data_IF_722630712238
#
_entry.id   IF_722630712238
#
_cell.length_a   1.000
_cell.length_b   1.000
_cell.length_c   1.000
_cell.angle_alpha   90.00
_cell.angle_beta   90.00
_cell.angle_gamma   90.00
#
_symmetry.space_group_name_H-M   'P 1'
#
loop_
_entity.id
_entity.type
_entity.pdbx_description
1 polymer ?
#
# COMPACT_ATOMS: atom_id res chain seq x y z
N UNK A 1 -26.44 -52.43 12.60
CA UNK A 1 -24.81 -52.35 11.63
C UNK A 1 -24.04 -51.18 12.79
N UNK A 2 -22.52 -51.34 12.92
CA UNK A 2 -21.94 -50.37 13.94
C UNK A 2 -21.97 -49.12 12.35
N UNK A 3 -21.90 -47.62 13.04
CA UNK A 3 -21.36 -46.69 12.35
C UNK A 3 -20.20 -47.20 11.06
N UNK A 4 -19.10 -47.74 11.92
CA UNK A 4 -17.84 -48.80 10.62
C UNK A 4 -18.20 -49.11 9.74
N UNK A 5 -19.43 -50.35 10.00
CA UNK A 5 -19.56 -51.44 8.72
C UNK A 5 -20.57 -50.03 7.54
N UNK A 6 -21.20 -49.32 7.90
CA UNK A 6 -21.63 -48.11 6.86
C UNK A 6 -21.33 -47.67 6.11
N UNK A 7 -19.70 -46.86 7.10
CA UNK A 7 -18.65 -46.24 6.72
C UNK A 7 -17.87 -47.39 5.36
N UNK A 8 -17.60 -48.10 5.82
CA UNK A 8 -16.59 -49.43 5.02
C UNK A 8 -17.65 -49.56 3.84
N UNK A 9 -19.12 -49.88 3.79
CA UNK A 9 -20.12 -49.97 2.63
C UNK A 9 -20.14 -49.21 1.65
N UNK A 10 -20.42 -47.66 2.21
CA UNK A 10 -20.35 -46.39 1.69
C UNK A 10 -18.83 -46.20 0.87
N UNK A 11 -17.48 -46.83 1.29
CA UNK A 11 -16.61 -46.41 0.55
C UNK A 11 -16.22 -47.70 -0.63
N UNK A 12 -16.52 -48.81 0.05
CA UNK A 12 -16.67 -49.11 -1.34
C UNK A 12 -17.40 -49.35 -2.40
N UNK A 13 -18.36 -49.01 -2.06
CA UNK A 13 -19.37 -48.58 -3.14
C UNK A 13 -18.77 -47.62 -3.85
N UNK A 14 -18.27 -46.35 -3.50
CA UNK A 14 -17.85 -45.36 -3.82
C UNK A 14 -17.02 -45.60 -5.07
N UNK A 15 -15.78 -46.62 -4.33
CA UNK A 15 -14.83 -47.23 -5.75
C UNK A 15 -15.12 -47.65 -6.53
N UNK A 16 -16.77 -48.23 -6.80
CA UNK A 16 -16.97 -49.49 -7.93
C UNK A 16 -16.82 -48.20 -9.05
N UNK A 17 -17.28 -46.82 -9.11
CA UNK A 17 -17.71 -45.93 -10.11
C UNK A 17 -16.24 -44.66 -9.94
N UNK A 18 -15.32 -45.41 -10.42
CA UNK A 18 -13.54 -44.38 -9.66
C UNK A 18 -13.70 -43.39 -11.39
N UNK A 19 -13.86 -42.99 -12.38
CA UNK A 19 -13.46 -41.91 -13.03
C UNK A 19 -15.05 -41.07 -13.16
N UNK A 20 -16.24 -41.32 -12.21
CA UNK A 20 -17.16 -40.81 -12.10
C UNK A 20 -16.94 -39.80 -10.71
N UNK A 21 -16.87 -40.73 -9.55
CA UNK A 21 -16.14 -40.59 -8.18
C UNK A 21 -15.07 -39.88 -8.75
N UNK A 22 -14.01 -39.50 -9.42
CA UNK A 22 -13.11 -38.52 -9.29
C UNK A 22 -13.18 -37.37 -9.85
N UNK A 23 -14.01 -37.40 -11.05
CA UNK A 23 -14.47 -36.48 -11.52
C UNK A 23 -15.49 -35.20 -10.66
N UNK A 24 -16.32 -35.76 -9.91
CA UNK A 24 -17.27 -35.41 -8.88
C UNK A 24 -15.99 -34.36 -7.86
N UNK A 25 -15.43 -35.78 -7.29
CA UNK A 25 -14.35 -35.01 -6.23
C UNK A 25 -13.09 -33.76 -6.94
N UNK A 26 -12.88 -33.73 -8.28
CA UNK A 26 -12.03 -32.82 -8.88
C UNK A 26 -12.96 -31.55 -8.63
N UNK A 27 -14.51 -31.78 -9.43
CA UNK A 27 -15.30 -30.57 -9.37
C UNK A 27 -15.66 -29.72 -7.59
N UNK A 28 -15.63 -30.71 -6.78
CA UNK A 28 -15.52 -30.00 -4.94
C UNK A 28 -14.33 -29.60 -5.11
N UNK A 29 -12.99 -30.28 -5.36
CA UNK A 29 -11.58 -29.72 -4.93
C UNK A 29 -11.27 -28.47 -5.46
N UNK A 30 -12.00 -28.17 -7.05
CA UNK A 30 -11.76 -26.91 -7.43
C UNK A 30 -12.81 -25.63 -6.92
N UNK A 31 -13.91 -25.94 -6.83
CA UNK A 31 -14.46 -24.42 -5.84
C UNK A 31 -14.43 -24.64 -4.87
N UNK A 32 -13.48 -25.72 -4.09
CA UNK A 32 -13.59 -25.53 -2.28
C UNK A 32 -12.08 -24.65 -2.68
N UNK A 33 -11.40 -24.86 -3.48
CA UNK A 33 -9.73 -24.39 -3.61
C UNK A 33 -9.77 -22.71 -3.85
N UNK A 34 -10.71 -22.79 -4.96
CA UNK A 34 -10.96 -21.23 -5.02
C UNK A 34 -11.61 -20.49 -3.99
N UNK A 35 -12.74 -21.18 -3.64
CA UNK A 35 -13.19 -20.29 -2.39
C UNK A 35 -12.25 -20.12 -1.29
N UNK A 36 -11.22 -20.58 -0.83
CA UNK A 36 -10.13 -20.56 -0.28
C UNK A 36 -9.01 -19.89 -0.72
N UNK A 37 -8.71 -19.83 -1.68
CA UNK A 37 -7.91 -18.66 -2.48
C UNK A 37 -8.28 -17.65 -2.83
N UNK A 38 -9.55 -17.42 -3.19
CA UNK A 38 -10.11 -15.76 -2.48
C UNK A 38 -10.63 -15.50 -1.53
N UNK A 39 -10.94 -16.91 -0.30
CA UNK A 39 -10.89 -15.61 1.18
C UNK A 39 -9.56 -15.99 1.62
N UNK A 40 -8.57 -16.35 1.13
CA UNK A 40 -7.25 -16.03 1.93
C UNK A 40 -6.59 -15.00 1.08
N UNK A 41 -6.72 -14.29 -0.51
CA UNK A 41 -6.73 -13.47 -1.19
C UNK A 41 -7.24 -12.03 0.05
N UNK A 42 -8.86 -12.30 0.11
CA UNK A 42 -9.31 -11.35 0.57
C UNK A 42 -8.50 -10.81 2.06
N UNK A 43 -8.16 -11.83 2.99
CA UNK A 43 -7.83 -11.52 4.20
C UNK A 43 -6.53 -11.11 3.86
N UNK A 44 -5.65 -11.42 3.25
CA UNK A 44 -3.95 -11.09 2.78
C UNK A 44 -3.75 -9.34 1.96
N UNK A 45 -5.33 -9.33 1.47
CA UNK A 45 -5.04 -7.87 0.70
C UNK A 45 -5.67 -7.14 2.24
N UNK A 46 -6.38 -7.70 2.80
CA UNK A 46 -6.58 -6.49 4.29
C UNK A 46 -5.47 -6.01 4.81
N UNK A 47 -5.05 -7.19 5.42
CA UNK A 47 -3.55 -7.25 6.30
C UNK A 47 -2.55 -6.26 5.80
N UNK A 48 -2.43 -6.58 3.97
CA UNK A 48 -1.83 -5.48 3.44
C UNK A 48 -2.34 -3.95 3.12
N UNK A 49 -3.54 -3.96 3.48
CA UNK A 49 -4.11 -2.79 3.62
C UNK A 49 -3.99 -2.11 5.42
N UNK A 50 -3.99 -2.94 5.99
CA UNK A 50 -3.86 -2.20 7.16
C UNK A 50 -2.16 -1.96 7.80
N UNK A 51 -1.16 -3.03 7.30
CA UNK A 51 -0.06 -2.62 7.14
C UNK A 51 0.39 -1.47 6.31
N UNK A 52 -0.02 -1.02 5.00
CA UNK A 52 -0.02 0.10 4.65
C UNK A 52 -0.65 1.32 4.70
N UNK A 53 -1.52 1.25 5.59
CA UNK A 53 -2.07 2.12 6.87
C UNK A 53 -1.31 2.61 7.89
N UNK A 54 -0.51 1.70 8.59
CA UNK A 54 0.23 2.09 9.37
C UNK A 54 1.60 2.55 8.77
N UNK A 55 1.34 2.42 7.38
CA UNK A 55 2.20 3.23 6.22
C UNK A 55 2.22 4.70 6.16
N UNK A 56 1.50 5.68 7.00
CA UNK A 56 1.34 7.11 6.66
C UNK A 56 0.84 7.79 7.49
N UNK A 57 1.32 7.37 8.58
CA UNK A 57 1.42 8.56 9.90
C UNK A 57 -0.18 8.51 11.14
N UNK A 58 -0.73 9.16 11.52
CA UNK A 58 -1.85 8.65 12.43
C UNK A 58 -3.29 9.17 11.64
N UNK A 59 -4.11 8.20 11.87
CA UNK A 59 -5.62 8.49 11.45
C UNK A 59 -6.49 9.86 11.50
N UNK A 60 -5.58 10.75 12.64
CA UNK A 60 -6.39 12.30 12.58
C UNK A 60 -5.30 13.39 11.47
N UNK A 61 -4.32 13.03 11.07
CA UNK A 61 -3.60 13.45 9.85
C UNK A 61 -4.04 13.97 9.05
N UNK A 62 -4.01 15.03 7.88
CA UNK A 62 -3.83 15.96 6.28
C UNK A 62 -3.10 15.72 5.31
N UNK A 63 -2.48 15.33 4.56
CA UNK A 63 -1.68 15.90 3.76
C UNK A 63 -2.50 17.08 2.70
N UNK A 64 -1.45 18.04 2.57
CA UNK A 64 -2.41 19.26 2.07
C UNK A 64 -0.91 19.69 1.01
N UNK A 65 -1.68 19.81 -0.43
CA UNK A 65 -0.58 20.08 -1.44
C UNK A 65 -1.43 21.47 -2.00
N UNK A 66 -0.73 22.28 -2.64
CA UNK A 66 -1.20 22.92 -3.87
C UNK A 66 -2.12 22.36 -4.66
N UNK A 67 -3.00 22.90 -5.15
CA UNK A 67 -4.20 22.34 -6.01
C UNK A 67 -3.16 22.68 -7.27
N UNK A 68 -2.37 21.55 -7.93
CA UNK A 68 -1.47 21.85 -9.42
C UNK A 68 -3.07 21.64 -10.22
N UNK A 69 -2.41 23.28 -10.99
CA UNK A 69 -3.44 23.30 -12.78
C UNK A 69 -3.76 21.99 -12.76
N UNK A 70 -5.44 21.88 -12.85
CA UNK A 70 -5.48 20.80 -12.59
C UNK A 70 -4.64 19.55 -14.19
N UNK A 71 -4.00 18.36 -13.67
CA UNK A 71 -3.84 17.66 -14.34
C UNK A 71 -5.48 17.12 -14.99
N UNK A 72 -5.57 17.66 -16.23
CA UNK A 72 -6.67 17.16 -17.01
C UNK A 72 -6.12 15.71 -17.78
N UNK A 73 -6.17 14.77 -16.90
CA UNK A 73 -5.61 13.68 -17.54
C UNK A 73 -6.92 13.16 -18.39
N UNK A 74 -7.31 13.73 -19.29
CA UNK A 74 -8.42 14.03 -20.07
C UNK A 74 -8.59 14.84 -21.10
N UNK A 75 -7.92 15.81 -20.93
CA UNK A 75 -8.14 16.71 -21.87
C UNK A 75 -6.46 16.98 -22.56
N UNK A 76 -7.08 16.44 -23.98
CA UNK A 76 -5.81 17.10 -25.11
C UNK A 76 -6.25 18.57 -25.03
N UNK A 77 -5.49 19.24 -24.20
CA UNK A 77 -5.19 20.89 -24.72
C UNK A 77 -4.55 20.80 -26.30
N UNK A 78 -5.41 21.65 -26.82
CA UNK A 78 -4.93 22.09 -28.60
C UNK A 78 -3.72 23.06 -28.88
N UNK A 79 -2.77 22.93 -27.69
CA UNK A 79 -1.07 23.33 -28.15
C UNK A 79 -0.98 24.20 -26.45
N UNK A 80 0.37 24.98 -26.19
CA UNK A 80 1.15 24.89 -25.26
C UNK A 80 0.11 26.14 -24.22
N UNK A 81 -0.62 26.38 -23.25
CA UNK A 81 -1.02 27.46 -22.95
C UNK A 81 -0.87 28.84 -22.78
N UNK A 82 -1.53 29.98 -22.84
CA UNK A 82 -1.04 30.70 -23.27
C UNK A 82 0.10 31.40 -21.86
N UNK A 83 1.06 31.88 -22.22
CA UNK A 83 1.93 32.26 -21.58
C UNK A 83 1.33 33.48 -20.17
N UNK A 84 1.22 32.82 -18.81
CA UNK A 84 0.87 33.78 -17.61
C UNK A 84 2.39 33.97 -17.18
N UNK A 85 2.51 35.50 -16.75
CA UNK A 85 3.38 35.47 -15.92
C UNK A 85 3.70 35.21 -14.49
N UNK A 86 2.17 35.20 -14.13
CA UNK A 86 2.48 34.42 -12.61
C UNK A 86 2.30 33.41 -12.27
N UNK A 87 1.58 32.65 -13.42
CA UNK A 87 1.80 31.05 -13.29
C UNK A 87 3.59 30.57 -13.61
N UNK A 88 3.89 31.11 -14.33
CA UNK A 88 5.54 31.04 -14.83
C UNK A 88 6.42 31.22 -13.78
N UNK A 89 6.05 32.02 -12.46
CA UNK A 89 6.43 31.95 -11.74
C UNK A 89 6.40 31.52 -10.23
N UNK A 90 5.39 30.42 -10.43
CA UNK A 90 5.05 28.87 -9.75
C UNK A 90 6.15 28.03 -10.03
N UNK A 91 6.52 26.85 -8.90
CA UNK A 91 7.81 25.80 -9.60
C UNK A 91 7.30 24.86 -10.23
N UNK A 92 5.80 25.45 -11.11
CA UNK A 92 5.89 24.77 -12.28
C UNK A 92 6.77 23.91 -13.06
N UNK A 93 7.62 24.82 -13.28
CA UNK A 93 8.85 24.70 -14.80
C UNK A 93 10.04 23.73 -13.71
N UNK A 94 9.83 23.08 -13.20
CA UNK A 94 11.22 22.19 -12.55
C UNK A 94 10.52 21.02 -12.22
N UNK A 95 9.67 20.86 -11.90
CA UNK A 95 8.93 19.67 -11.64
C UNK A 95 7.21 19.51 -12.13
N UNK A 96 6.56 20.20 -12.58
CA UNK A 96 5.33 20.27 -12.72
C UNK A 96 4.55 20.05 -11.99
N UNK A 97 4.77 20.27 -10.54
CA UNK A 97 3.95 19.92 -9.30
C UNK A 97 3.90 21.64 -8.65
N UNK A 98 2.83 22.55 -8.77
CA UNK A 98 2.66 23.52 -7.78
C UNK A 98 2.96 23.17 -6.56
N UNK A 99 4.11 24.10 -5.54
CA UNK A 99 4.49 24.02 -4.69
C UNK A 99 3.44 24.83 -4.20
N UNK A 100 3.21 24.68 -2.40
CA UNK A 100 2.80 25.85 -1.21
C UNK A 100 3.79 26.86 -1.10
N UNK A 101 3.41 27.82 -1.11
CA UNK A 101 3.86 29.44 -0.05
C UNK A 101 3.61 29.19 1.22
N UNK A 102 4.37 29.96 1.95
CA UNK A 102 4.20 30.50 3.18
C UNK A 102 3.18 31.09 3.49
N UNK A 103 1.94 32.17 2.04
CA UNK A 103 0.58 32.42 2.42
C UNK A 103 0.14 31.63 2.66
N UNK A 104 0.07 30.07 1.53
CA UNK A 104 -0.51 28.97 2.13
C UNK A 104 -0.51 28.16 3.13
N UNK A 105 0.53 28.03 3.68
CA UNK A 105 0.26 27.33 5.06
C UNK A 105 0.41 28.52 6.33
N UNK A 106 0.10 29.96 6.41
CA UNK A 106 -0.91 30.73 6.73
C UNK A 106 -2.15 30.94 6.76
N UNK A 107 -2.86 30.41 5.09
CA UNK A 107 -3.98 30.36 5.56
C UNK A 107 -4.47 28.64 5.75
N UNK A 108 -3.36 27.53 5.97
CA UNK A 108 -3.95 26.63 6.25
C UNK A 108 -3.69 26.41 8.05
N UNK A 109 -2.98 27.60 8.91
CA UNK A 109 -3.02 27.49 10.02
C UNK A 109 -4.47 28.43 10.40
N UNK A 110 -4.86 28.67 9.77
CA UNK A 110 -5.98 30.10 9.56
C UNK A 110 -7.40 29.10 10.19
N UNK A 111 -7.26 27.95 9.35
CA UNK A 111 -8.50 27.40 9.42
C UNK A 111 -9.21 27.00 10.72
N UNK A 112 -10.39 26.61 10.87
CA UNK A 112 -10.83 26.01 12.29
C UNK A 112 -10.28 24.53 12.76
N UNK A 113 -10.40 23.93 13.55
CA UNK A 113 -9.80 22.59 13.42
C UNK A 113 -8.59 22.29 13.51
N UNK A 114 -7.71 23.09 12.92
CA UNK A 114 -6.22 22.95 12.93
C UNK A 114 -5.35 22.99 13.64
N UNK A 115 -4.94 22.07 14.43
CA UNK A 115 -3.66 22.16 15.75
C UNK A 115 -2.56 22.19 15.20
N UNK A 116 -1.72 21.74 14.19
CA UNK A 116 -0.32 22.05 13.96
C UNK A 116 -0.29 21.93 12.28
N UNK A 117 0.85 22.81 11.76
CA UNK A 117 1.21 22.54 10.20
C UNK A 117 2.28 22.07 10.25
N UNK A 118 2.73 21.20 9.79
CA UNK A 118 4.18 20.95 9.90
C UNK A 118 3.93 20.75 8.03
N UNK A 119 4.91 22.20 7.67
CA UNK A 119 5.68 22.33 5.81
C UNK A 119 6.62 21.38 5.46
N UNK A 120 6.59 20.79 4.72
CA UNK A 120 7.99 19.68 4.01
C UNK A 120 8.10 20.59 2.46
N UNK A 121 9.63 20.41 2.78
CA UNK A 121 10.51 21.12 2.11
C UNK A 121 10.96 19.98 1.15
N UNK A 122 11.71 20.51 0.23
CA UNK A 122 11.78 19.28 -0.97
C UNK A 122 13.50 19.78 -1.19
N UNK A 123 14.56 18.43 -0.86
CA UNK A 123 16.24 18.76 -1.28
C UNK A 123 16.26 17.45 -2.24
N UNK A 124 17.11 17.86 -3.46
CA UNK A 124 17.90 17.32 -3.73
C UNK A 124 19.28 17.02 -3.82
N UNK A 125 19.54 15.87 -3.16
CA UNK A 125 20.88 15.85 -2.54
C UNK A 125 21.94 15.09 -4.06
N UNK A 126 23.09 15.49 -4.51
CA UNK A 126 24.03 15.00 -5.08
C UNK A 126 24.24 13.73 -4.82
N UNK A 127 25.00 13.25 -3.73
CA UNK A 127 25.74 11.92 -3.72
C UNK A 127 25.79 11.50 -2.01
N UNK A 128 25.82 10.88 -1.52
CA UNK A 128 26.06 9.84 -0.42
C UNK A 128 27.32 9.16 -0.49
N UNK A 129 28.45 9.73 0.49
CA UNK A 129 29.53 9.20 1.07
C UNK A 129 29.55 8.24 2.07
N UNK A 130 30.11 6.83 2.04
CA UNK A 130 30.48 6.00 2.66
C UNK A 130 31.09 6.16 3.63
N UNK A 131 31.66 5.56 4.98
CA UNK A 131 32.61 6.03 5.70
C UNK A 131 34.02 5.21 4.92
N UNK A 132 34.04 4.45 3.88
CA UNK A 132 35.41 4.00 3.56
C UNK A 132 35.76 5.59 2.36
N UNK A 133 34.79 6.83 2.07
CA UNK A 133 35.09 7.78 1.11
C UNK A 133 34.31 7.28 -0.25
N UNK A 134 34.08 6.18 -0.57
CA UNK A 134 33.11 5.90 -1.72
C UNK A 134 32.11 7.06 -1.96
N UNK A 135 31.80 7.30 -2.97
CA UNK A 135 30.65 8.13 -3.58
C UNK A 135 29.88 7.83 -4.43
N UNK A 136 28.34 7.40 -3.87
CA UNK A 136 27.18 6.98 -5.04
C UNK A 136 25.91 8.17 -5.21
N UNK A 137 25.73 7.94 -6.27
CA UNK A 137 24.91 8.88 -7.05
C UNK A 137 23.27 9.35 -6.21
N UNK A 138 22.77 10.18 -5.83
CA UNK A 138 21.83 10.39 -4.84
C UNK A 138 21.16 11.04 -5.65
N UNK A 139 19.97 11.39 -6.14
CA UNK A 139 19.31 12.03 -6.82
C UNK A 139 18.01 12.89 -5.88
N UNK A 140 17.77 12.10 -5.18
CA UNK A 140 16.39 12.30 -4.26
C UNK A 140 16.51 11.39 -3.23
N UNK A 141 15.95 12.08 -2.37
CA UNK A 141 15.52 11.35 -0.44
C UNK A 141 14.10 11.34 -0.63
N UNK A 142 13.90 9.82 0.20
CA UNK A 142 12.69 9.70 0.67
C UNK A 142 11.87 10.85 0.92
N UNK A 143 10.44 10.41 1.67
CA UNK A 143 9.46 11.57 2.38
C UNK A 143 10.59 11.34 4.23
N UNK A 144 10.59 12.66 4.84
CA UNK A 144 11.10 12.06 6.07
C UNK A 144 10.40 11.17 6.91
N UNK A 145 11.33 10.74 7.71
CA UNK A 145 10.93 8.88 8.27
C UNK A 145 9.42 9.81 9.29
N UNK A 146 9.63 10.63 10.10
CA UNK A 146 8.30 11.34 10.80
C UNK A 146 6.99 10.76 10.29
N UNK A 147 6.92 10.68 8.96
CA UNK A 147 5.91 11.32 7.95
C UNK A 147 5.31 10.13 7.47
N UNK A 148 5.90 8.92 7.70
CA UNK A 148 6.10 7.87 6.92
C UNK A 148 6.01 6.33 7.85
N UNK A 149 5.14 5.48 7.38
CA UNK A 149 5.31 4.11 8.09
C UNK A 149 6.03 3.21 6.99
N UNK A 150 7.13 2.76 7.56
CA UNK A 150 8.37 2.24 7.48
C UNK A 150 8.57 0.62 7.69
N UNK A 151 8.50 -0.01 6.75
CA UNK A 151 8.62 -1.38 7.29
C UNK A 151 10.51 -1.55 6.84
N UNK A 152 11.17 -1.65 8.24
CA UNK A 152 12.05 -1.78 8.66
C UNK A 152 12.86 -3.27 8.63
N UNK A 153 14.00 -3.80 7.57
CA UNK A 153 14.81 -5.17 7.82
C UNK A 153 15.45 -5.15 8.80
N UNK A 154 16.01 -3.93 9.93
CA UNK A 154 16.60 -3.91 10.69
C UNK A 154 16.57 -2.25 11.02
N UNK A 155 17.11 -2.21 12.59
CA UNK A 155 17.14 -0.76 13.05
C UNK A 155 15.53 -0.22 13.89
N UNK A 156 16.12 0.90 13.42
CA UNK A 156 14.45 1.65 14.38
C UNK A 156 14.26 3.10 13.07
N UNK A 157 13.29 3.89 13.64
CA UNK A 157 13.31 4.64 12.43
C UNK A 157 14.04 6.06 12.88
N UNK A 158 14.32 6.50 11.95
CA UNK A 158 15.04 8.32 11.95
C UNK A 158 14.41 8.75 13.32
N UNK A 159 14.98 9.51 14.39
CA UNK A 159 14.86 10.16 15.17
C UNK A 159 14.55 11.68 14.27
N UNK A 160 13.10 12.42 14.85
CA UNK A 160 13.27 13.44 14.17
C UNK A 160 13.97 14.43 14.72
N UNK A 161 14.67 14.48 15.20
CA UNK A 161 15.66 16.14 16.54
C UNK A 161 16.79 15.45 15.96
N UNK A 162 17.25 14.40 15.37
CA UNK A 162 18.83 14.00 15.54
C UNK A 162 19.45 13.81 13.70
N UNK A 163 20.61 13.74 13.47
CA UNK A 163 20.96 13.74 12.29
C UNK A 163 21.19 12.48 11.81
N UNK A 164 20.19 11.83 11.87
CA UNK A 164 19.84 10.40 11.01
C UNK A 164 18.74 9.78 9.91
N UNK A 165 19.49 9.02 9.67
CA UNK A 165 18.77 8.21 8.05
C UNK A 165 18.42 7.29 8.22
N UNK A 166 17.72 6.44 7.21
CA UNK A 166 17.46 4.87 6.61
C UNK A 166 17.68 4.91 5.55
N UNK A 167 18.48 3.27 4.92
CA UNK A 167 18.81 3.57 3.96
C UNK A 167 18.18 1.83 3.11
N UNK A 168 17.64 1.66 1.78
CA UNK A 168 16.72 0.40 1.57
C UNK A 168 18.07 0.28 1.63
N UNK A 169 17.03 -1.67 2.18
CA UNK A 169 18.34 -2.86 2.19
C UNK A 169 18.90 -3.01 0.45
N UNK A 170 18.48 -3.09 -0.60
CA UNK A 170 19.43 -2.79 -1.79
C UNK A 170 20.37 -2.53 -1.72
N UNK A 171 20.91 -1.40 -1.25
CA UNK A 171 22.01 -0.59 -0.54
C UNK A 171 23.05 -1.09 0.31
N UNK A 172 22.72 -1.82 1.58
CA UNK A 172 23.36 -2.43 1.83
C UNK A 172 24.89 -2.94 1.55
N UNK A 173 24.90 -3.63 0.26
CA UNK A 173 25.71 -3.95 -0.89
C UNK A 173 26.86 -3.10 -1.19
N UNK A 174 26.22 -1.49 -0.86
CA UNK A 174 27.43 0.03 -1.15
C UNK A 174 28.36 0.06 0.05
N UNK A 175 27.99 -0.50 1.25
CA UNK A 175 28.73 -0.80 2.59
C UNK A 175 29.33 -2.00 2.71
N UNK A 176 29.63 -2.90 1.64
CA UNK A 176 30.11 -4.28 1.60
C UNK A 176 29.38 -4.78 3.19
N UNK A 177 28.25 -4.94 2.86
CA UNK A 177 27.57 -5.66 4.24
C UNK A 177 26.94 -6.66 3.12
N UNK A 178 26.27 -7.82 4.26
CA UNK A 178 25.92 -9.03 3.87
C UNK A 178 24.50 -8.94 4.62
N UNK A 179 24.25 -8.74 6.05
CA UNK A 179 23.38 -8.52 6.80
C UNK A 179 22.83 -6.81 6.85
N UNK A 180 21.63 -6.76 7.17
CA UNK A 180 21.14 -5.33 7.28
C UNK A 180 21.84 -5.03 8.61
N UNK A 181 21.96 -5.66 9.61
CA UNK A 181 22.50 -5.16 11.10
C UNK A 181 23.66 -5.12 11.19
N UNK A 182 24.61 -4.69 10.27
CA UNK A 182 25.76 -4.90 10.00
C UNK A 182 25.90 -2.89 9.50
N UNK A 183 24.70 -2.29 8.85
CA UNK A 183 25.46 -0.68 8.64
C UNK A 183 24.57 -0.09 9.55
N UNK A 184 24.27 -0.71 10.36
CA UNK A 184 23.36 0.37 11.71
C UNK A 184 24.71 0.56 12.66
N UNK A 185 24.34 2.40 12.48
CA UNK A 185 25.36 2.67 13.30
C UNK A 185 26.47 3.43 12.67
N UNK A 186 26.72 3.49 11.41
CA UNK A 186 27.65 3.95 10.72
C UNK A 186 26.96 5.45 10.04
N UNK A 187 28.42 6.31 9.95
CA UNK A 187 28.55 7.65 9.60
C UNK A 187 28.77 7.74 8.23
N UNK A 188 27.27 8.59 7.54
CA UNK A 188 27.70 8.94 6.18
C UNK A 188 27.78 10.03 5.82
N UNK A 189 27.85 10.66 4.43
CA UNK A 189 28.08 12.18 4.34
C UNK A 189 27.31 12.46 3.04
N UNK A 190 26.03 13.18 3.38
CA UNK A 190 24.69 13.95 2.00
C UNK A 190 25.77 14.88 1.63
N UNK A 191 26.13 14.72 0.08
CA UNK A 191 26.36 16.08 -0.58
C UNK A 191 25.45 16.44 -0.97
N UNK A 192 25.28 17.96 -0.73
CA UNK A 192 24.55 18.71 -1.82
C UNK A 192 24.81 20.04 -2.18
N UNK A 193 24.55 20.79 -3.29
CA UNK A 193 25.12 21.93 -3.98
C UNK A 193 24.22 22.73 -4.01
N UNK A 194 24.22 24.04 -3.63
CA UNK A 194 23.52 25.25 -3.70
C UNK A 194 23.32 25.75 -4.89
N UNK A 195 22.26 27.20 -4.82
CA UNK A 195 21.74 27.81 -6.29
C UNK A 195 23.17 28.32 -6.78
N UNK A 196 24.31 28.72 -6.07
CA UNK A 196 25.40 29.49 -6.87
C UNK A 196 26.78 28.27 -6.84
N UNK A 197 26.50 26.66 -7.34
CA UNK A 197 26.76 25.85 -7.45
C UNK A 197 27.92 25.05 -6.62
N UNK A 198 28.24 25.94 -5.05
CA UNK A 198 28.96 25.34 -4.12
C UNK A 198 28.53 24.13 -3.75
N UNK A 199 29.02 23.43 -3.31
CA UNK A 199 29.07 21.92 -2.61
C UNK A 199 29.14 21.59 -1.05
N UNK A 200 28.84 21.71 -0.24
CA UNK A 200 28.83 20.81 0.96
C UNK A 200 28.00 19.75 1.34
N UNK A 201 28.21 18.79 2.46
CA UNK A 201 27.93 18.07 2.76
C UNK A 201 27.77 18.14 4.38
N UNK A 202 26.30 17.28 4.95
CA UNK A 202 26.28 17.05 6.12
C UNK A 202 26.36 15.71 6.42
N UNK A 203 26.79 14.99 7.57
CA UNK A 203 26.74 14.08 8.03
C UNK A 203 25.40 13.63 9.16
N UNK A 204 25.22 12.44 9.08
CA UNK A 204 23.86 11.54 8.93
C UNK A 204 24.26 10.05 9.53
N UNK A 205 23.80 9.52 10.36
CA UNK A 205 23.97 7.98 11.36
C UNK A 205 22.65 7.37 10.40
N UNK A 206 23.13 6.07 10.13
CA UNK A 206 22.11 4.96 9.73
C UNK A 206 21.92 4.36 10.99
N UNK A 207 20.54 4.59 10.89
CA UNK A 207 19.85 3.89 12.05
C UNK A 207 18.85 3.00 11.85
N UNK A 208 18.34 2.64 10.76
CA UNK A 208 17.50 1.70 10.09
C UNK A 208 17.80 1.14 8.69
N UNK A 209 17.18 0.02 8.20
CA UNK A 209 17.20 -0.63 6.83
C UNK A 209 16.07 -0.42 6.31
N UNK A 210 15.89 0.14 5.89
CA UNK A 210 14.38 -0.04 4.94
C UNK A 210 14.07 -1.24 3.72
N UNK A 211 13.22 -1.84 3.85
CA UNK A 211 12.08 -2.84 3.15
C UNK A 211 11.84 -1.67 1.88
N UNK A 212 11.55 -2.27 0.75
CA UNK A 212 10.81 -1.37 -0.40
C UNK A 212 9.27 -1.84 -0.57
N UNK A 213 8.43 -0.64 0.23
CA UNK A 213 6.72 -1.13 -0.11
C UNK A 213 6.70 -0.98 -1.55
N UNK A 214 5.69 -1.90 -1.60
CA UNK A 214 5.41 -2.01 -3.05
C UNK A 214 4.19 -0.16 -3.26
N UNK A 215 4.10 1.13 -2.35
CA UNK A 215 3.99 2.33 -2.25
C UNK A 215 5.37 2.81 -3.38
N UNK A 216 6.93 2.04 -3.13
CA UNK A 216 8.12 2.79 -3.46
C UNK A 216 8.56 3.65 -2.35
N UNK A 217 7.48 3.71 -1.09
CA UNK A 217 8.24 4.00 0.13
C UNK A 217 9.35 2.70 0.80
N UNK A 218 10.25 3.49 1.57
CA UNK A 218 11.19 2.90 1.83
C UNK A 218 12.49 2.56 0.69
N UNK A 219 12.46 2.81 -0.66
CA UNK A 219 13.11 2.14 -1.88
C UNK A 219 14.29 3.12 -2.26
N UNK A 220 14.13 4.65 -1.40
CA UNK A 220 14.78 5.60 -1.23
C UNK A 220 15.48 6.01 -0.06
N UNK A 221 16.67 6.44 0.54
CA UNK A 221 17.06 6.67 2.07
C UNK A 221 16.15 7.48 2.27
N UNK A 222 15.96 7.45 3.22
CA UNK A 222 14.88 8.55 4.35
C UNK A 222 15.29 9.12 5.72
N UNK A 223 15.59 10.76 5.36
CA UNK A 223 16.48 11.70 6.18
C UNK A 223 15.39 11.61 7.76
N UNK A 224 15.83 12.08 8.71
CA UNK A 224 15.03 12.50 9.57
C UNK A 224 14.63 13.91 8.96
N UNK A 225 14.11 14.31 10.19
CA UNK A 225 13.14 15.90 9.86
C UNK A 225 14.68 17.35 9.64
N UNK A 226 15.39 17.55 10.90
CA UNK A 226 16.73 17.75 11.31
C UNK A 226 17.29 17.60 10.30
N UNK A 227 17.96 16.49 9.73
CA UNK A 227 18.61 16.16 8.52
C UNK A 227 18.41 16.85 7.09
N UNK A 228 16.86 16.61 6.89
CA UNK A 228 16.53 17.36 5.81
C UNK A 228 16.24 18.67 5.82
N UNK A 229 16.17 19.60 6.70
CA UNK A 229 16.37 21.21 7.20
C UNK A 229 17.52 21.65 6.46
N UNK A 230 18.59 20.75 7.43
CA UNK A 230 19.53 21.27 7.20
C UNK A 230 20.49 20.78 6.08
N UNK A 231 19.79 19.82 4.89
CA UNK A 231 20.48 19.76 3.88
C UNK A 231 19.55 20.99 3.15
N UNK A 232 18.23 21.47 3.29
CA UNK A 232 17.64 22.51 2.29
C UNK A 232 18.43 23.72 3.16
N UNK A 233 18.37 24.25 4.27
CA UNK A 233 19.75 25.28 4.32
C UNK A 233 20.56 25.44 3.32
N UNK A 234 21.24 24.59 3.30
CA UNK A 234 22.73 23.95 2.46
C UNK A 234 22.09 24.83 0.60
N UNK A 235 21.04 24.00 0.77
CA UNK A 235 20.69 23.84 -0.91
C UNK A 235 20.11 25.51 -0.82
N UNK A 236 19.66 26.15 -0.43
CA UNK A 236 18.67 27.50 -0.95
C UNK A 236 20.20 28.53 -0.37
N UNK A 237 21.30 28.22 0.42
CA UNK A 237 22.34 28.90 0.70
C UNK A 237 22.91 30.27 -0.83
N UNK A 238 22.53 31.58 -0.78
CA UNK A 238 23.25 32.07 -1.71
C UNK A 238 22.20 32.75 -2.67
N UNK A 239 20.41 32.31 -2.59
CA UNK A 239 19.17 32.17 -3.25
C UNK A 239 19.04 33.90 -2.38
N UNK A 240 18.77 34.87 -3.06
CA UNK A 240 18.02 36.18 -2.92
C UNK A 240 16.68 36.44 -3.46
N UNK A 241 15.77 35.63 -3.57
CA UNK A 241 14.81 35.51 -3.98
C UNK A 241 13.76 35.08 -2.98
N UNK A 242 12.11 35.66 -3.32
CA UNK A 242 11.09 35.20 -1.90
C UNK A 242 10.62 33.44 -2.72
N UNK A 243 11.62 33.00 -2.87
CA UNK A 243 10.91 31.57 -3.72
C UNK A 243 11.71 30.06 -2.71
N UNK A 244 12.76 30.90 -1.55
CA UNK A 244 13.16 30.85 -0.44
C UNK A 244 12.27 29.87 0.27
N UNK A 245 11.03 29.37 0.26
CA UNK A 245 10.17 29.39 0.77
C UNK A 245 8.53 28.63 0.28
N UNK A 246 9.51 27.19 -0.64
CA UNK A 246 8.12 26.74 -1.39
C UNK A 246 8.27 25.54 -1.07
N UNK A 247 6.85 24.62 -0.66
CA UNK A 247 6.93 23.89 0.19
C UNK A 247 5.93 22.17 -0.71
N UNK A 248 6.71 21.09 -0.57
CA UNK A 248 5.95 20.23 -1.59
C UNK A 248 4.54 20.01 -1.22
N UNK A 249 4.61 19.78 0.16
CA UNK A 249 3.42 19.69 1.00
C UNK A 249 3.47 19.99 1.97
N UNK A 250 2.45 19.79 3.39
CA UNK A 250 2.30 19.83 4.51
C UNK A 250 1.50 19.39 4.66
N UNK A 251 1.62 18.78 6.04
CA UNK A 251 1.03 17.77 6.70
C UNK A 251 0.17 18.19 7.84
N UNK A 252 -1.03 18.45 8.28
CA UNK A 252 -2.13 18.90 8.62
C UNK A 252 -2.48 17.99 10.07
N UNK A 253 -2.50 18.61 11.14
CA UNK A 253 -2.83 17.59 12.43
C UNK A 253 -4.29 18.45 12.46
N UNK A 254 -5.05 17.37 12.82
CA UNK A 254 -7.00 17.89 12.68
C UNK A 254 -7.33 17.31 13.85
N UNK A 255 -8.08 18.13 14.81
CA UNK A 255 -8.84 18.14 16.02
C UNK A 255 -10.26 16.93 15.35
N UNK A 256 -10.56 16.00 15.51
CA UNK A 256 -11.82 15.41 15.03
C UNK A 256 -12.11 15.30 13.64
N UNK A 257 -11.04 15.10 13.05
CA UNK A 257 -10.82 15.19 11.52
C UNK A 257 -12.02 14.06 10.66
N UNK A 258 -12.56 13.31 11.50
CA UNK A 258 -13.29 12.16 10.48
C UNK A 258 -14.79 13.14 10.91
N UNK A 259 -15.11 13.83 11.82
CA UNK A 259 -15.84 14.71 11.99
C UNK A 259 -15.75 16.40 10.59
N UNK A 260 -14.84 16.26 10.69
CA UNK A 260 -14.58 17.86 10.12
C UNK A 260 -14.06 17.90 8.83
N UNK A 261 -13.42 16.46 8.24
CA UNK A 261 -12.89 15.99 7.05
C UNK A 261 -13.44 16.97 5.74
N UNK A 262 -14.99 16.87 5.11
CA UNK A 262 -15.76 17.38 4.27
C UNK A 262 -15.93 18.84 4.06
N UNK A 263 -15.78 19.69 5.45
CA UNK A 263 -15.44 20.99 5.80
C UNK A 263 -14.28 21.50 5.36
N UNK A 264 -13.22 20.99 5.89
CA UNK A 264 -12.01 21.54 5.32
C UNK A 264 -11.20 21.10 4.47
N UNK A 265 -11.89 20.11 3.52
CA UNK A 265 -11.38 19.88 2.15
C UNK A 265 -11.93 20.85 1.05
N UNK A 266 -13.33 21.00 1.40
CA UNK A 266 -14.02 22.17 0.73
C UNK A 266 -13.18 23.30 0.85
N UNK A 267 -12.69 24.30 2.15
CA UNK A 267 -12.18 25.07 2.55
C UNK A 267 -11.01 25.45 1.97
N UNK A 268 -9.90 24.02 2.10
CA UNK A 268 -8.76 23.87 1.55
C UNK A 268 -9.10 24.67 -0.38
N UNK A 269 -10.25 23.43 -0.83
CA UNK A 269 -10.39 23.36 -2.12
C UNK A 269 -10.85 25.35 -3.05
N UNK A 270 -11.35 25.96 -2.06
CA UNK A 270 -11.32 27.28 -2.31
C UNK A 270 -10.35 28.44 -2.12
N UNK A 271 -9.54 27.67 -1.44
CA UNK A 271 -8.15 28.38 -1.55
C UNK A 271 -6.97 28.35 -2.46
N UNK A 272 -7.99 27.28 -3.37
CA UNK A 272 -6.88 26.85 -4.14
C UNK A 272 -6.27 25.42 -3.42
N UNK A 273 -6.33 24.54 -2.61
CA UNK A 273 -5.31 23.52 -2.16
C UNK A 273 -6.09 22.82 -2.12
N UNK A 274 -5.41 21.43 -2.36
CA UNK A 274 -6.09 19.87 -1.91
C UNK A 274 -5.74 19.28 -0.69
N UNK A 275 -6.50 18.98 0.41
CA UNK A 275 -6.50 18.38 1.28
C UNK A 275 -6.92 16.79 0.88
N UNK A 276 -5.53 15.96 1.21
CA UNK A 276 -6.24 14.35 1.23
C UNK A 276 -5.98 13.90 2.63
N UNK A 277 -6.93 12.79 2.58
CA UNK A 277 -6.41 11.57 4.02
C UNK A 277 -5.66 10.85 3.50
N UNK A 278 -5.34 9.98 4.39
CA UNK A 278 -5.04 8.55 4.34
C UNK A 278 -6.00 7.44 3.75
N UNK A 279 -7.33 7.64 4.18
CA UNK A 279 -8.06 7.00 3.49
C UNK A 279 -8.18 6.90 2.12
N UNK A 280 -8.07 8.41 1.55
CA UNK A 280 -8.44 8.78 0.05
C UNK A 280 -7.62 8.14 -0.73
N UNK A 281 -6.06 8.59 0.15
CA UNK A 281 -5.27 7.83 -0.63
C UNK A 281 -5.15 5.95 -1.09
N UNK A 282 -5.63 5.51 -0.09
CA UNK A 282 -5.87 4.01 0.10
C UNK A 282 -6.79 3.79 -0.79
N UNK A 283 -7.94 4.54 -1.02
CA UNK A 283 -9.12 4.19 -1.56
C UNK A 283 -9.10 4.21 -2.57
N UNK A 284 -8.56 4.40 -3.66
CA UNK A 284 -8.27 3.92 -5.13
C UNK A 284 -7.39 2.61 -5.19
N UNK A 285 -6.28 2.05 -4.66
CA UNK A 285 -5.87 1.27 -4.00
C UNK A 285 -7.16 0.15 -3.62
N UNK A 286 -7.65 -0.12 -2.61
CA UNK A 286 -8.57 -0.39 -2.07
C UNK A 286 -10.08 -0.70 -2.98
N UNK A 287 -10.35 0.31 -3.94
CA UNK A 287 -11.23 0.26 -5.10
C UNK A 287 -11.03 -0.92 -5.80
N UNK A 288 -9.86 -1.18 -6.48
CA UNK A 288 -9.19 -1.93 -7.22
C UNK A 288 -9.35 -3.48 -6.79
N UNK A 289 -9.10 -3.59 -5.87
CA UNK A 289 -8.93 -4.80 -5.33
C UNK A 289 -10.17 -5.43 -4.24
N UNK A 290 -11.12 -4.45 -4.32
CA UNK A 290 -12.69 -4.83 -3.78
C UNK A 290 -13.31 -4.73 -5.48
N UNK A 291 -12.94 -4.47 -6.48
CA UNK A 291 -13.52 -5.26 -7.67
C UNK A 291 -13.28 -6.68 -8.34
N UNK A 292 -11.56 -7.07 -7.70
CA UNK A 292 -11.06 -8.00 -8.25
C UNK A 292 -11.70 -8.81 -7.01
N UNK A 293 -11.99 -8.58 -5.72
CA UNK A 293 -12.50 -9.93 -5.27
C UNK A 293 -14.10 -10.12 -5.20
N UNK A 294 -14.75 -9.05 -5.80
CA UNK A 294 -15.93 -9.49 -6.02
C UNK A 294 -16.13 -10.01 -7.21
N UNK A 295 -15.45 -9.71 -8.55
CA UNK A 295 -14.95 -10.56 -9.92
C UNK A 295 -14.42 -12.05 -9.11
N UNK A 296 -13.55 -12.47 -8.69
CA UNK A 296 -13.15 -13.59 -7.84
C UNK A 296 -14.58 -14.79 -7.04
N UNK A 297 -15.52 -13.54 -6.00
CA UNK A 297 -16.19 -14.02 -5.22
C UNK A 297 -17.12 -14.75 -6.20
N UNK A 298 -17.73 -13.71 -7.14
CA UNK A 298 -18.59 -14.39 -8.26
C UNK A 298 -18.53 -15.59 -9.36
N UNK A 299 -17.26 -15.39 -9.34
CA UNK A 299 -16.89 -17.06 -9.87
C UNK A 299 -16.90 -18.40 -9.07
N UNK A 300 -15.74 -17.87 -7.68
CA UNK A 300 -16.27 -18.61 -6.98
C UNK A 300 -17.76 -19.31 -6.61
N UNK A 301 -18.29 -18.30 -6.66
CA UNK A 301 -20.34 -18.75 -6.40
C UNK A 301 -20.59 -19.51 -7.46
N UNK A 302 -20.35 -19.38 -8.68
CA UNK A 302 -20.86 -20.30 -9.71
C UNK A 302 -20.11 -21.70 -9.77
N UNK A 303 -18.69 -21.41 -9.35
CA UNK A 303 -18.02 -22.82 -9.21
C UNK A 303 -18.64 -23.74 -8.15
N UNK A 304 -19.25 -23.26 -7.31
CA UNK A 304 -19.88 -24.03 -5.54
C UNK A 304 -21.22 -24.05 -6.10
N UNK A 305 -21.68 -23.78 -7.18
CA UNK A 305 -23.36 -24.04 -7.84
C UNK A 305 -22.98 -24.89 -9.07
N UNK A 306 -21.68 -24.81 -9.72
CA UNK A 306 -21.45 -26.06 -10.84
C UNK A 306 -20.99 -27.41 -9.78
N UNK A 307 -20.05 -27.48 -9.02
CA UNK A 307 -19.97 -28.33 -8.09
C UNK A 307 -21.28 -29.12 -7.39
N UNK A 308 -22.05 -28.37 -6.66
CA UNK A 308 -23.39 -29.35 -6.33
C UNK A 308 -24.01 -29.79 -7.26
N UNK A 309 -24.20 -29.24 -8.49
CA UNK A 309 -24.79 -29.84 -9.42
C UNK A 309 -24.35 -31.29 -10.04
N UNK A 310 -23.41 -30.92 -9.89
CA UNK A 310 -22.12 -32.04 -10.36
C UNK A 310 -22.41 -33.45 -9.35
N UNK A 311 -22.35 -32.89 -7.93
CA UNK A 311 -22.45 -34.03 -6.87
C UNK A 311 -24.37 -34.88 -6.96
N UNK A 312 -25.09 -33.28 -7.30
CA UNK A 312 -26.47 -34.16 -6.96
C UNK A 312 -26.57 -34.91 -8.57
N UNK A 313 -26.34 -35.03 -9.57
CA UNK A 313 -26.17 -35.51 -10.49
C UNK A 313 -25.43 -36.97 -10.32
N UNK A 314 -24.35 -37.24 -9.59
CA UNK A 314 -23.74 -38.33 -9.42
C UNK A 314 -24.75 -39.36 -8.51
N UNK A 315 -25.34 -38.30 -7.14
CA UNK A 315 -25.89 -39.10 -6.50
C UNK A 315 -27.55 -39.91 -7.27
N UNK A 316 -27.70 -38.77 -8.03
CA UNK A 316 -29.01 -39.37 -8.44
C UNK A 316 -28.96 -40.24 -9.35
N UNK A 317 -27.91 -40.59 -10.65
CA UNK A 317 -27.66 -41.25 -10.94
C UNK A 317 -26.96 -42.80 -10.39
N UNK A 318 -26.65 -42.28 -8.73
CA UNK A 318 -25.85 -44.04 -8.11
C UNK A 318 -27.27 -44.30 -7.75
N UNK A 319 -28.59 -43.38 -6.89
CA UNK A 319 -29.53 -44.36 -6.25
C UNK A 319 -30.49 -44.67 -8.00
N UNK A 320 -30.28 -43.92 -9.05
CA UNK A 320 -30.90 -44.55 -9.73
C UNK A 320 -31.03 -46.25 -10.53
N UNK A 321 -29.50 -45.63 -10.41
CA UNK A 321 -28.75 -47.48 -10.59
C UNK A 321 -29.16 -48.58 -9.77
N UNK A 322 -29.49 -48.48 -8.63
CA UNK A 322 -29.28 -48.97 -7.53
C UNK A 322 -31.18 -49.20 -6.95
N UNK A 323 -31.50 -48.55 -8.03
CA UNK A 323 -33.42 -48.81 -7.48
C UNK A 323 -33.78 -50.28 -7.11
N UNK A 324 -33.11 -50.97 -7.81
CA UNK A 324 -33.22 -52.72 -7.39
C UNK A 324 -32.98 -53.00 -6.22
N UNK A 325 -31.57 -52.74 -5.77
CA UNK A 325 -31.24 -53.22 -4.54
C UNK A 325 -31.44 -52.30 -3.51
N UNK A 326 -32.01 -51.24 -3.71
CA UNK A 326 -33.03 -50.52 -2.77
C UNK A 326 -34.58 -50.94 -2.42
N UNK A 327 -34.99 -51.44 -3.52
CA UNK A 327 -36.32 -52.47 -3.19
C UNK A 327 -36.09 -53.55 -2.61
N UNK A 328 -35.07 -54.43 -2.70
CA UNK A 328 -34.87 -55.60 -1.98
C UNK A 328 -34.40 -55.39 -1.05
N UNK A 329 -33.40 -54.15 -0.26
CA UNK A 329 -33.32 -54.24 0.70
C UNK A 329 -34.41 -53.87 2.10
N UNK A 330 -35.49 -52.90 1.24
CA UNK A 330 -36.44 -52.51 1.83
C UNK A 330 -37.64 -53.65 2.16
N UNK A 331 -37.93 -54.61 1.09
CA UNK A 331 -38.62 -55.95 1.28
C UNK A 331 -37.81 -57.01 2.66
N UNK A 332 -36.40 -56.78 2.86
CA UNK A 332 -35.74 -57.34 3.71
C UNK A 332 -35.72 -56.81 4.97
N UNK A 333 -36.49 -55.65 4.64
CA UNK A 333 -37.01 -55.33 6.37
C UNK A 333 -36.04 -54.21 6.99
N UNK A 334 -35.14 -53.54 5.99
CA UNK A 334 -34.14 -52.45 6.22
C UNK A 334 -35.04 -51.18 6.19
N UNK A 335 -35.29 -50.49 7.35
CA UNK A 335 -35.89 -48.91 7.13
C UNK A 335 -35.09 -48.00 6.24
N UNK A 336 -35.91 -47.42 5.85
CA UNK A 336 -35.88 -46.02 4.78
C UNK A 336 -34.88 -45.24 5.66
N UNK A 337 -35.12 -44.80 7.06
CA UNK A 337 -33.32 -44.23 7.38
C UNK A 337 -31.78 -44.91 7.41
N UNK A 338 -32.10 -46.58 7.40
CA UNK A 338 -30.76 -47.24 7.22
C UNK A 338 -30.71 -47.26 5.65
N UNK A 339 -31.21 -47.29 4.78
CA UNK A 339 -31.01 -47.46 3.63
C UNK A 339 -30.54 -45.81 3.09
N UNK A 340 -30.99 -44.92 3.80
CA UNK A 340 -30.64 -42.82 3.55
C UNK A 340 -29.14 -43.66 3.98
N UNK A 341 -28.87 -43.41 5.36
CA UNK A 341 -27.52 -43.50 5.36
C UNK A 341 -26.21 -44.50 4.82
N UNK A 342 -26.90 -45.33 3.96
CA UNK A 342 -25.46 -46.32 3.06
C UNK A 342 -25.35 -45.32 1.71
N UNK A 343 -25.79 -44.07 1.38
CA UNK A 343 -26.10 -43.52 0.32
C UNK A 343 -25.10 -41.98 0.86
#
# INVERSE_FOLDING_TARGET
>A
MRALDVSRTALGNTMRSKLRTFLTVIAIVIGAFTLTLTSGLGAGINNYVDDMVAGFGDEGELYVQAAGAESEQGQQSDGPPEYDPEEASSADAFTGMSMLSDSDIETIEGLDHVTSVEPMVSVSPDFLENSDGDQFQLNQLGTPADMGAMELAAGEKPDGESMEMTIPEEWISVFDADDPEDVLGETVQVGISNVVGDQDTVEAEIVGVSEEAISGVGGQPMPSNELNDALYEIQTDGYEGEQSDSYIMATVEVDDLAAHEDELKSELSDNGLMGMTLEDQLGAIQGVINTVTWVLSGFALIALLAASFGIVNTLLMSVQERTREIGLMKALGMSSGKVFGLF
#
